data_IF_742860068253
#
_entry.id   IF_742860068253
#
_cell.length_a   1.000
_cell.length_b   1.000
_cell.length_c   1.000
_cell.angle_alpha   90.00
_cell.angle_beta   90.00
_cell.angle_gamma   90.00
#
_symmetry.space_group_name_H-M   'P 1'
#
loop_
_entity.id
_entity.type
_entity.pdbx_description
1 polymer ?
#
# COMPACT_ATOMS: atom_id res chain seq x y z
N UNK A 1 28.89 19.16 3.78
CA UNK A 1 28.27 17.85 3.91
C UNK A 1 27.25 18.30 4.88
N UNK A 2 26.59 18.74 5.47
CA UNK A 2 25.61 19.43 5.92
C UNK A 2 24.72 19.97 5.26
N UNK A 3 24.90 21.08 4.31
CA UNK A 3 24.26 21.61 3.08
C UNK A 3 23.66 20.55 2.62
N UNK A 4 24.33 19.52 2.37
CA UNK A 4 24.02 18.49 0.66
C UNK A 4 22.96 17.68 1.32
N UNK A 5 22.59 17.15 2.88
CA UNK A 5 21.89 16.45 3.84
C UNK A 5 20.52 17.49 3.55
N UNK A 6 20.44 18.70 3.84
CA UNK A 6 19.78 19.78 4.07
C UNK A 6 18.81 19.91 2.70
N UNK A 7 19.34 19.77 1.76
CA UNK A 7 18.98 20.07 0.24
C UNK A 7 18.39 18.81 -0.07
N UNK A 8 18.86 17.39 0.14
CA UNK A 8 17.80 16.17 0.03
C UNK A 8 16.69 16.05 0.33
N UNK A 9 17.03 16.46 2.22
CA UNK A 9 15.40 16.55 2.72
C UNK A 9 14.70 17.87 2.21
N UNK A 10 14.94 18.88 1.26
CA UNK A 10 14.32 19.61 0.82
C UNK A 10 13.77 18.97 -0.77
N UNK A 11 14.82 18.67 -0.80
CA UNK A 11 14.03 18.13 -2.40
C UNK A 11 12.70 16.84 -2.33
N UNK A 12 12.86 15.81 -0.94
CA UNK A 12 11.91 15.21 -1.01
C UNK A 12 10.75 15.69 -0.38
N UNK A 13 10.64 16.91 0.82
CA UNK A 13 9.73 17.47 0.69
C UNK A 13 9.41 18.36 -0.44
N UNK A 14 9.70 18.99 -1.34
CA UNK A 14 8.89 19.42 -2.28
C UNK A 14 8.49 18.68 -3.48
N UNK A 15 9.24 17.46 -3.40
CA UNK A 15 8.06 16.37 -4.23
C UNK A 15 6.95 16.05 -4.16
N UNK A 16 6.53 16.20 -2.11
CA UNK A 16 5.38 15.49 -1.73
C UNK A 16 4.24 16.85 -1.45
N UNK A 17 4.71 17.80 -1.77
CA UNK A 17 3.90 19.23 -1.50
C UNK A 17 3.00 18.99 -2.73
N UNK A 18 3.05 18.44 -3.64
CA UNK A 18 2.74 18.04 -4.89
C UNK A 18 0.74 17.09 -4.02
N UNK A 19 -0.16 17.52 -5.14
CA UNK A 19 -1.56 17.05 -4.37
C UNK A 19 -1.51 15.76 -5.67
N UNK A 20 -0.77 15.62 -6.41
CA UNK A 20 -0.39 14.46 -7.40
C UNK A 20 0.60 13.52 -6.72
N UNK A 21 0.57 12.09 -6.94
CA UNK A 21 1.67 11.25 -6.81
C UNK A 21 1.47 10.06 -7.84
N UNK A 22 1.67 10.12 -9.13
CA UNK A 22 1.89 9.34 -9.93
C UNK A 22 3.04 8.54 -9.80
N UNK A 23 4.18 9.44 -10.64
CA UNK A 23 5.45 8.86 -10.42
C UNK A 23 6.73 9.74 -10.09
N UNK A 24 7.62 9.28 -10.18
CA UNK A 24 8.83 10.19 -9.42
C UNK A 24 10.47 9.48 -9.97
N UNK A 25 11.40 10.37 -10.71
CA UNK A 25 12.45 9.89 -10.64
C UNK A 25 13.46 10.08 -10.01
N UNK A 26 14.17 9.67 -9.28
CA UNK A 26 15.48 10.30 -8.62
C UNK A 26 17.32 9.51 -9.57
N UNK A 27 18.23 10.46 -9.61
CA UNK A 27 19.29 10.34 -9.92
C UNK A 27 20.31 10.12 -8.91
N UNK A 28 21.13 9.33 -8.59
CA UNK A 28 22.05 9.22 -7.19
C UNK A 28 22.91 8.23 -8.07
N UNK A 29 24.05 8.31 -7.59
CA UNK A 29 25.04 6.84 -7.30
C UNK A 29 24.81 6.58 -6.06
N UNK A 30 24.53 7.02 -4.67
CA UNK A 30 24.47 6.41 -3.20
C UNK A 30 23.32 5.82 -3.34
N UNK A 31 23.23 5.04 -2.91
CA UNK A 31 22.19 3.85 -2.18
C UNK A 31 21.50 4.49 -1.31
N UNK A 32 22.33 4.75 -0.47
CA UNK A 32 21.39 5.33 0.81
C UNK A 32 20.38 6.25 0.41
N UNK A 33 20.78 7.05 -0.55
CA UNK A 33 19.48 8.39 -0.81
C UNK A 33 18.49 7.70 -1.51
N UNK A 34 19.05 6.66 -2.48
CA UNK A 34 18.01 5.84 -3.61
C UNK A 34 16.78 5.31 -2.44
N UNK A 35 17.12 5.00 -1.31
CA UNK A 35 15.91 3.75 -0.60
C UNK A 35 15.72 4.65 0.19
N UNK A 36 16.32 5.86 0.82
CA UNK A 36 15.33 7.08 1.42
C UNK A 36 14.26 7.21 0.73
N UNK A 37 14.68 7.95 -0.66
CA UNK A 37 13.98 8.58 -1.79
C UNK A 37 12.68 7.64 -1.69
N UNK A 38 12.75 6.39 -2.29
CA UNK A 38 11.98 5.27 -2.43
C UNK A 38 11.22 5.35 -1.35
N UNK A 39 11.39 5.38 -0.28
CA UNK A 39 10.65 5.04 1.46
C UNK A 39 9.71 6.51 1.34
N UNK A 40 10.43 7.54 1.44
CA UNK A 40 9.81 8.92 1.79
C UNK A 40 9.27 9.58 0.55
N UNK A 41 9.17 9.47 -0.35
CA UNK A 41 8.41 10.08 -1.61
C UNK A 41 7.12 9.55 -1.90
N UNK A 42 5.99 10.10 -1.65
CA UNK A 42 4.70 9.90 -1.68
C UNK A 42 4.06 9.66 -3.00
N UNK A 43 4.40 8.68 -3.94
CA UNK A 43 4.46 8.43 -5.41
C UNK A 43 3.54 7.42 -5.35
N UNK A 44 3.21 6.55 -6.26
CA UNK A 44 2.79 5.06 -6.66
C UNK A 44 4.17 4.50 -6.80
N UNK A 45 4.74 5.05 -7.88
CA UNK A 45 6.11 4.15 -8.62
C UNK A 45 7.25 5.72 -8.38
N UNK A 46 8.18 4.65 -8.30
CA UNK A 46 9.38 5.74 -8.06
C UNK A 46 10.55 4.97 -9.08
N UNK A 47 11.17 5.47 -9.81
CA UNK A 47 12.08 5.31 -10.90
C UNK A 47 13.83 5.74 -9.89
N UNK A 48 14.48 4.76 -10.11
CA UNK A 48 16.28 5.49 -10.25
C UNK A 48 16.91 4.83 -10.83
N UNK A 49 17.72 6.47 -11.77
CA UNK A 49 18.64 6.41 -12.52
C UNK A 49 17.55 5.43 -13.37
N UNK A 50 16.77 5.65 -14.05
CA UNK A 50 15.86 5.16 -15.18
C UNK A 50 14.51 6.10 -15.23
N UNK A 51 13.96 6.71 -16.24
CA UNK A 51 13.35 7.24 -16.52
C UNK A 51 12.06 6.35 -17.21
N UNK A 52 10.66 6.65 -16.64
CA UNK A 52 9.72 6.35 -17.19
C UNK A 52 9.43 5.12 -17.72
N UNK A 53 10.31 4.28 -17.05
CA UNK A 53 10.23 2.91 -17.78
C UNK A 53 8.99 2.00 -17.17
N UNK A 54 8.45 0.89 -17.74
CA UNK A 54 7.34 0.35 -17.01
C UNK A 54 7.72 -0.81 -17.49
N UNK A 55 7.20 -2.02 -16.89
CA UNK A 55 7.34 -3.49 -16.44
C UNK A 55 6.26 -4.08 -16.53
N UNK A 56 5.79 -4.85 -17.30
CA UNK A 56 4.84 -5.52 -17.43
C UNK A 56 4.09 -6.54 -15.59
N UNK A 57 5.27 -6.80 -15.32
CA UNK A 57 4.94 -7.56 -14.26
C UNK A 57 4.87 -7.18 -12.51
N UNK A 58 4.94 -5.36 -12.94
CA UNK A 58 5.01 -4.47 -11.49
C UNK A 58 3.48 -3.74 -11.75
N UNK A 59 3.01 -3.14 -10.20
CA UNK A 59 1.56 -2.62 -10.53
C UNK A 59 1.87 -0.90 -10.60
N UNK A 60 1.58 -0.49 -12.11
CA UNK A 60 1.23 0.56 -12.19
C UNK A 60 0.37 1.53 -12.01
N UNK A 61 0.29 2.72 -11.24
CA UNK A 61 -0.31 3.53 -10.90
C UNK A 61 0.22 4.53 -9.82
N UNK A 62 -0.81 5.59 -9.15
CA UNK A 62 -0.28 6.80 -8.03
C UNK A 62 -0.98 6.66 -7.02
N UNK A 63 -1.02 7.50 -6.40
CA UNK A 63 -0.93 7.96 -5.16
C UNK A 63 -2.15 9.20 -5.15
N UNK A 64 -3.01 9.85 -3.87
CA UNK A 64 -3.11 11.13 -3.75
C UNK A 64 -4.29 11.10 -4.49
N UNK A 65 -4.34 12.33 -5.49
CA UNK A 65 -5.60 12.75 -6.45
C UNK A 65 -5.32 12.24 -7.81
N UNK A 66 -4.16 11.31 -7.84
CA UNK A 66 -3.67 10.78 -9.16
C UNK A 66 -5.08 9.45 -9.51
N UNK A 67 -5.11 8.72 -7.89
CA UNK A 67 -5.74 8.06 -7.69
C UNK A 67 -5.17 6.45 -7.42
N UNK A 68 -5.98 5.97 -6.91
CA UNK A 68 -5.44 4.15 -6.07
C UNK A 68 -5.65 3.60 -7.31
N UNK A 69 -6.25 3.35 -8.23
CA UNK A 69 -6.31 1.94 -9.29
C UNK A 69 -4.92 1.72 -9.51
N UNK A 70 -4.73 0.50 -10.03
CA UNK A 70 -3.40 -0.23 -10.62
C UNK A 70 -3.95 -0.54 -11.80
N UNK A 71 -2.85 -0.52 -12.69
CA UNK A 71 -2.77 -1.55 -14.04
C UNK A 71 -1.36 -2.08 -14.00
N UNK A 72 -0.90 -3.15 -14.76
CA UNK A 72 -0.21 -4.21 -15.13
C UNK A 72 0.15 -4.94 -13.73
N UNK A 73 0.73 -5.82 -14.18
CA UNK A 73 0.94 -7.06 -12.92
C UNK A 73 -0.30 -7.54 -11.95
N UNK A 74 0.07 -8.19 -11.47
CA UNK A 74 -1.40 -9.01 -10.44
C UNK A 74 -2.22 -7.90 -9.91
N UNK A 75 -2.09 -6.82 -9.37
CA UNK A 75 -2.76 -5.89 -8.86
C UNK A 75 -3.70 -5.69 -9.91
N UNK A 76 -3.11 -5.12 -11.63
CA UNK A 76 -4.11 -4.53 -12.25
C UNK A 76 -4.87 -5.40 -12.85
N UNK A 77 -4.85 -6.75 -12.61
CA UNK A 77 -6.09 -8.00 -12.75
C UNK A 77 -7.00 -7.86 -11.98
N UNK A 78 -6.35 -8.08 -10.73
CA UNK A 78 -7.42 -7.88 -9.49
C UNK A 78 -8.44 -6.41 -9.94
N UNK A 79 -8.10 -5.79 -10.34
CA UNK A 79 -8.74 -4.85 -10.19
C UNK A 79 -10.29 -5.11 -11.09
N UNK A 80 -10.07 -5.90 -12.19
CA UNK A 80 -11.39 -6.56 -12.70
C UNK A 80 -11.88 -7.56 -12.38
N UNK A 81 -11.91 -8.07 -10.82
CA UNK A 81 -12.31 -9.00 -9.80
C UNK A 81 -12.81 -8.85 -8.81
N UNK A 82 -13.80 -9.56 -8.13
CA UNK A 82 -14.66 -9.51 -7.11
C UNK A 82 -13.97 -10.10 -6.28
N UNK A 83 -13.80 -10.04 -4.69
CA UNK A 83 -13.36 -10.95 -4.11
C UNK A 83 -14.50 -11.37 -3.52
N UNK A 84 -15.04 -12.83 -2.98
CA UNK A 84 -16.14 -13.50 -2.34
C UNK A 84 -15.53 -14.37 -0.93
N UNK A 85 -15.63 -14.09 0.00
CA UNK A 85 -15.50 -15.28 0.64
C UNK A 85 -16.54 -16.08 0.55
N UNK A 86 -16.67 -17.41 0.68
CA UNK A 86 -17.19 -18.02 1.01
C UNK A 86 -16.66 -19.35 2.49
N UNK A 87 -17.62 -19.76 3.23
CA UNK A 87 -17.43 -20.79 3.94
C UNK A 87 -18.22 -21.60 4.21
N UNK A 88 -17.74 -22.78 4.24
CA UNK A 88 -18.94 -24.10 4.38
C UNK A 88 -18.43 -25.15 5.36
N UNK A 89 -19.42 -25.17 6.13
CA UNK A 89 -19.66 -26.26 6.78
C UNK A 89 -20.33 -27.61 6.73
N UNK A 90 -19.78 -28.31 6.71
CA UNK A 90 -20.40 -30.02 6.13
C UNK A 90 -21.81 -30.29 6.60
N UNK A 91 -21.88 -29.40 7.90
CA UNK A 91 -23.29 -29.95 8.35
C UNK A 91 -23.63 -28.74 9.38
N UNK A 92 -25.19 -28.29 9.25
CA UNK A 92 -25.67 -26.84 9.91
C UNK A 92 -25.89 -27.75 11.17
N UNK A 93 -24.49 -26.96 11.75
CA UNK A 93 -24.98 -27.10 13.20
C UNK A 93 -24.98 -25.75 14.04
N UNK A 94 -25.77 -25.64 15.29
CA UNK A 94 -25.86 -24.32 15.67
C UNK A 94 -24.50 -24.03 16.05
N UNK A 95 -24.34 -22.39 16.27
CA UNK A 95 -23.01 -21.85 16.58
C UNK A 95 -23.13 -21.61 18.14
N UNK A 96 -22.70 -21.97 18.75
CA UNK A 96 -22.69 -21.27 20.29
C UNK A 96 -22.55 -19.66 20.25
N UNK A 97 -22.26 -19.13 18.99
CA UNK A 97 -21.94 -17.48 18.54
C UNK A 97 -23.50 -16.69 17.92
N UNK A 98 -24.43 -17.51 18.01
CA UNK A 98 -25.59 -17.49 17.42
C UNK A 98 -26.62 -16.66 18.40
N UNK A 99 -27.55 -15.85 17.56
CA UNK A 99 -28.80 -15.53 18.27
C UNK A 99 -29.56 -16.84 18.84
N UNK A 100 -30.22 -17.00 19.68
CA UNK A 100 -29.88 -16.03 20.86
C UNK A 100 -28.54 -16.13 21.66
N UNK A 101 -28.07 -14.90 21.58
CA UNK A 101 -27.15 -14.30 22.45
C UNK A 101 -26.67 -14.98 23.87
N UNK A 102 -25.82 -15.52 24.06
CA UNK A 102 -25.32 -16.09 25.49
C UNK A 102 -25.85 -15.01 26.46
N UNK A 103 -26.32 -15.08 27.96
CA UNK A 103 -26.49 -13.95 28.40
C UNK A 103 -25.18 -13.73 29.18
N UNK A 104 -25.20 -12.29 29.19
CA UNK A 104 -23.75 -11.39 29.82
C UNK A 104 -23.13 -11.89 30.74
N UNK A 105 -23.67 -12.92 31.28
CA UNK A 105 -23.46 -13.38 32.76
C UNK A 105 -22.29 -15.14 32.31
N UNK A 106 -22.92 -15.37 30.88
CA UNK A 106 -21.96 -16.27 30.11
C UNK A 106 -20.81 -15.72 29.57
N UNK A 107 -20.73 -15.06 29.20
CA UNK A 107 -19.14 -13.53 29.24
C UNK A 107 -17.98 -13.86 30.07
N UNK A 108 -18.37 -13.74 31.07
CA UNK A 108 -17.59 -13.45 32.45
C UNK A 108 -16.77 -14.79 32.98
N UNK A 109 -17.26 -16.04 32.45
CA UNK A 109 -17.11 -17.24 32.61
C UNK A 109 -16.07 -17.92 32.38
N UNK A 110 -14.93 -17.68 30.91
CA UNK A 110 -13.68 -17.86 30.58
C UNK A 110 -12.43 -17.35 30.93
N UNK A 111 -12.44 -16.32 32.25
CA UNK A 111 -11.32 -16.17 32.57
C UNK A 111 -10.98 -16.39 34.11
N UNK A 112 -10.80 -17.44 34.43
CA UNK A 112 -9.70 -17.82 35.82
C UNK A 112 -8.94 -19.40 35.24
#
# INVERSE_FOLDING_TARGET
>A
EFRRVLFRSEAIRLANDSELGLGANIYTEVLEEAFRAIHEIESGIVWVNTPLNDNDAVPFGGRKLTGSGRELGAEGLDQFRRSKMVMIAPRAEPDPEWFPYPDADSFGAQGS
#
